data_IF_111558637526
#
_entry.id   IF_111558637526
#
_cell.length_a   1.000
_cell.length_b   1.000
_cell.length_c   1.000
_cell.angle_alpha   90.00
_cell.angle_beta   90.00
_cell.angle_gamma   90.00
#
_symmetry.space_group_name_H-M   'P 1'
#
loop_
_entity.id
_entity.type
_entity.pdbx_description
1 polymer ?
#
# COMPACT_ATOMS: atom_id res chain seq x y z
N UNK A 1 -11.68 -0.77 25.13
CA UNK A 1 -11.06 0.32 24.20
C UNK A 1 -11.19 -0.09 23.02
N UNK A 2 -10.83 -1.52 22.39
CA UNK A 2 -11.38 -2.54 21.26
C UNK A 2 -12.88 -2.25 20.67
N UNK A 3 -14.19 -2.38 21.73
CA UNK A 3 -15.42 -2.02 21.32
C UNK A 3 -15.41 -0.59 20.57
N UNK A 4 -15.22 0.40 21.08
CA UNK A 4 -15.35 1.91 20.69
C UNK A 4 -14.49 2.13 19.01
N UNK A 5 -13.61 1.79 19.31
CA UNK A 5 -12.59 1.32 17.62
C UNK A 5 -13.70 0.81 16.50
N UNK A 6 -14.58 -0.97 16.95
CA UNK A 6 -15.15 -1.05 15.75
C UNK A 6 -16.17 -0.56 16.22
N UNK A 7 -16.80 0.20 16.61
CA UNK A 7 -17.50 0.94 16.59
C UNK A 7 -17.64 2.40 15.60
N UNK A 8 -16.13 2.81 15.57
CA UNK A 8 -16.00 3.82 14.65
C UNK A 8 -15.36 3.71 13.58
N UNK A 9 -14.81 2.06 13.35
CA UNK A 9 -14.85 1.58 11.92
C UNK A 9 -16.31 1.39 11.51
N UNK A 10 -17.02 0.66 12.12
CA UNK A 10 -18.61 0.80 11.67
C UNK A 10 -18.98 1.85 11.33
N UNK A 11 -19.46 3.05 11.91
CA UNK A 11 -19.90 4.38 11.69
C UNK A 11 -19.22 4.73 10.42
N UNK A 12 -18.24 4.34 10.30
CA UNK A 12 -16.89 5.29 8.93
C UNK A 12 -17.33 4.31 7.79
N UNK A 13 -17.39 3.21 7.68
CA UNK A 13 -18.09 2.14 6.89
C UNK A 13 -20.14 2.64 6.30
N UNK A 14 -20.17 2.48 7.41
CA UNK A 14 -21.70 3.26 7.43
C UNK A 14 -21.54 4.82 6.50
N UNK A 15 -21.34 5.65 6.52
CA UNK A 15 -21.09 7.17 5.91
C UNK A 15 -20.91 6.93 4.73
N UNK A 16 -19.42 6.42 4.74
CA UNK A 16 -19.10 5.47 3.02
C UNK A 16 -19.89 5.39 2.57
N UNK A 17 -20.75 4.22 2.89
CA UNK A 17 -21.67 3.71 2.01
C UNK A 17 -22.98 4.63 2.06
N UNK A 18 -23.09 5.45 2.60
CA UNK A 18 -24.14 6.72 2.10
C UNK A 18 -23.88 7.91 1.70
N UNK A 19 -22.48 8.03 1.39
CA UNK A 19 -22.15 9.05 0.72
C UNK A 19 -21.65 8.05 -0.70
N UNK A 20 -21.63 6.90 -0.89
CA UNK A 20 -21.45 6.30 -2.27
C UNK A 20 -23.32 5.94 -2.69
N UNK A 21 -23.95 5.87 -2.20
CA UNK A 21 -25.02 5.72 -2.34
C UNK A 21 -25.90 7.59 -2.84
N UNK A 22 -25.59 8.47 -2.69
CA UNK A 22 -25.41 9.77 -2.86
C UNK A 22 -24.65 9.98 -3.99
N UNK A 23 -23.64 9.64 -4.13
CA UNK A 23 -22.50 10.25 -5.34
C UNK A 23 -23.10 9.48 -6.61
N UNK A 24 -23.69 8.17 -6.67
CA UNK A 24 -24.49 7.48 -7.56
C UNK A 24 -25.58 8.04 -8.64
N UNK A 25 -26.06 8.96 -7.38
CA UNK A 25 -27.39 9.31 -8.35
C UNK A 25 -27.12 11.07 -8.90
N UNK A 26 -25.80 11.34 -8.44
CA UNK A 26 -25.59 12.73 -9.53
C UNK A 26 -24.65 12.61 -10.30
N UNK A 27 -24.80 13.31 -11.88
CA UNK A 27 -24.27 13.33 -13.09
C UNK A 27 -23.12 13.42 -13.39
N UNK A 28 -21.78 13.65 -12.37
CA UNK A 28 -20.57 13.14 -12.75
C UNK A 28 -20.11 11.66 -12.11
N UNK A 29 -21.00 11.20 -11.56
CA UNK A 29 -20.99 9.48 -11.45
C UNK A 29 -20.27 8.67 -12.16
N UNK A 30 -20.90 8.89 -13.43
CA UNK A 30 -20.51 8.11 -14.74
C UNK A 30 -19.10 8.39 -14.87
N UNK A 31 -18.49 9.58 -14.96
CA UNK A 31 -16.84 9.99 -15.06
C UNK A 31 -16.23 10.05 -14.05
N UNK A 32 -16.48 9.42 -12.72
CA UNK A 32 -15.71 9.08 -11.75
C UNK A 32 -15.18 8.25 -11.12
N UNK A 33 -13.94 8.25 -10.78
CA UNK A 33 -13.04 6.92 -10.37
C UNK A 33 -13.11 7.20 -9.07
N UNK A 34 -13.87 6.28 -8.32
CA UNK A 34 -13.49 6.57 -6.85
C UNK A 34 -12.39 5.61 -6.13
N UNK A 35 -11.33 5.69 -5.23
CA UNK A 35 -10.41 5.25 -4.71
C UNK A 35 -10.80 5.21 -3.41
N UNK A 36 -10.71 4.22 -2.76
CA UNK A 36 -11.21 3.92 -0.90
C UNK A 36 -9.52 3.28 -0.56
N UNK A 37 -9.33 4.29 0.13
CA UNK A 37 -8.28 3.42 1.21
C UNK A 37 -7.80 3.78 2.65
N UNK A 38 -7.03 3.36 3.27
CA UNK A 38 -6.49 3.74 4.56
C UNK A 38 -5.43 4.90 4.12
N UNK A 39 -5.14 5.40 5.10
CA UNK A 39 -3.54 5.93 5.51
C UNK A 39 -2.39 5.13 6.05
N UNK A 40 -2.72 4.43 6.90
CA UNK A 40 -2.27 3.32 7.66
C UNK A 40 -3.06 2.30 8.95
N UNK A 41 -2.75 1.61 8.83
CA UNK A 41 -3.20 0.70 10.15
C UNK A 41 -2.66 1.10 11.49
N UNK A 42 -3.94 0.38 12.49
CA UNK A 42 -3.94 0.74 13.63
C UNK A 42 -3.13 -0.79 14.27
N UNK A 43 -2.04 -0.59 15.42
CA UNK A 43 -1.92 -2.05 15.66
C UNK A 43 -2.96 -1.77 17.06
N UNK A 44 -3.73 -3.33 16.99
CA UNK A 44 -4.68 -3.34 18.12
C UNK A 44 -4.61 -4.24 19.14
N UNK A 45 -3.27 -5.30 19.38
CA UNK A 45 -2.52 -5.94 20.31
C UNK A 45 -1.01 -5.55 20.15
N UNK A 46 -0.75 -5.31 21.37
CA UNK A 46 0.72 -5.38 21.86
C UNK A 46 1.75 -6.80 21.86
N UNK A 47 0.88 -7.98 21.62
CA UNK A 47 1.57 -9.46 20.96
C UNK A 47 1.92 -9.02 19.38
N UNK A 48 1.35 -7.98 18.29
CA UNK A 48 1.51 -7.82 17.11
C UNK A 48 2.96 -6.99 17.22
N UNK A 49 4.07 -7.86 16.55
CA UNK A 49 5.54 -6.91 16.41
C UNK A 49 5.20 -5.69 16.14
N UNK A 50 5.81 -4.48 15.97
CA UNK A 50 5.92 -3.59 15.39
C UNK A 50 6.04 -3.55 14.16
N UNK A 51 7.12 -4.48 13.97
CA UNK A 51 7.23 -4.57 11.81
C UNK A 51 6.37 -5.16 11.80
N UNK A 52 5.47 -6.09 12.00
CA UNK A 52 4.36 -7.18 11.12
C UNK A 52 4.00 -6.58 9.79
N UNK A 53 4.01 -7.29 9.34
CA UNK A 53 3.48 -6.76 7.49
C UNK A 53 1.65 -6.60 7.75
N UNK A 54 1.01 -7.19 8.90
CA UNK A 54 -0.46 -7.05 9.23
C UNK A 54 -0.62 -5.83 9.49
N UNK A 55 0.02 -5.47 10.37
CA UNK A 55 -0.11 -3.80 10.52
C UNK A 55 0.47 -2.66 9.39
N UNK A 56 1.03 -3.18 8.40
CA UNK A 56 1.49 -1.75 7.33
C UNK A 56 0.18 -2.29 6.17
N UNK A 57 -0.04 -3.78 6.04
CA UNK A 57 -1.27 -4.03 5.38
C UNK A 57 -2.71 -2.96 4.94
N UNK A 58 -2.92 -2.43 4.38
CA UNK A 58 -4.15 -1.53 4.31
C UNK A 58 -5.00 -1.81 3.11
N UNK A 59 -5.82 -1.66 3.47
CA UNK A 59 -7.39 -1.88 2.34
C UNK A 59 -7.37 -0.93 1.28
N UNK A 60 -7.60 -1.55 0.03
CA UNK A 60 -8.00 -0.32 -1.24
C UNK A 60 -9.12 -0.70 -1.79
N UNK A 61 -10.21 -0.01 -2.37
CA UNK A 61 -11.01 -0.66 -3.41
C UNK A 61 -11.49 0.65 -4.04
N UNK A 62 -11.44 0.09 -5.62
CA UNK A 62 -11.37 1.29 -6.74
C UNK A 62 -13.22 1.14 -6.94
N UNK A 63 -13.63 1.79 -7.24
CA UNK A 63 -15.36 1.86 -7.68
C UNK A 63 -15.65 2.95 -8.67
N UNK A 64 -16.75 3.64 -8.86
CA UNK A 64 -17.01 4.65 -9.42
C UNK A 64 -17.53 4.12 -10.92
N UNK A 65 -18.27 5.40 -11.67
CA UNK A 65 -18.81 4.75 -12.65
C UNK A 65 -17.82 4.69 -13.71
N UNK A 66 -16.77 5.39 -13.72
CA UNK A 66 -15.76 5.70 -14.63
C UNK A 66 -14.90 4.51 -14.82
N UNK A 67 -14.77 3.23 -14.09
CA UNK A 67 -14.21 1.92 -13.79
C UNK A 67 -14.75 1.05 -15.08
N UNK A 68 -13.91 0.52 -15.98
CA UNK A 68 -14.51 -0.35 -17.05
C UNK A 68 -14.55 -1.85 -16.72
N UNK A 69 -13.38 -2.07 -15.45
CA UNK A 69 -13.04 -3.50 -15.07
C UNK A 69 -13.86 -4.01 -13.42
N UNK A 70 -14.99 -4.67 -13.72
CA UNK A 70 -16.01 -4.66 -11.96
C UNK A 70 -15.65 -6.23 -12.03
N UNK A 71 -15.86 -6.15 -10.16
CA UNK A 71 -15.74 -7.94 -9.87
C UNK A 71 -14.37 -8.42 -9.86
N UNK A 72 -13.70 -7.65 -9.85
CA UNK A 72 -11.98 -8.13 -9.94
C UNK A 72 -11.05 -8.15 -8.43
N UNK A 73 -10.20 -8.98 -8.59
CA UNK A 73 -9.79 -9.07 -6.98
C UNK A 73 -8.40 -8.96 -7.36
N UNK A 74 -7.37 -8.13 -7.05
CA UNK A 74 -6.08 -7.84 -7.43
C UNK A 74 -5.23 -7.92 -6.53
N UNK A 75 -4.39 -9.32 -6.64
CA UNK A 75 -3.64 -9.96 -5.49
C UNK A 75 -2.33 -9.89 -5.46
N UNK A 76 -1.71 -8.79 -6.04
CA UNK A 76 -0.16 -8.20 -6.57
C UNK A 76 -0.12 -7.56 -5.47
N UNK A 77 1.38 -7.63 -4.74
CA UNK A 77 2.12 -6.67 -3.93
C UNK A 77 2.49 -5.26 -4.47
N UNK A 78 1.66 -4.28 -3.70
CA UNK A 78 2.19 -2.92 -4.00
C UNK A 78 2.17 -2.27 -2.58
N UNK A 79 2.93 -0.68 -3.18
CA UNK A 79 2.73 0.29 -2.11
C UNK A 79 1.72 1.30 -2.30
N UNK A 80 0.90 2.12 -1.45
CA UNK A 80 0.17 3.04 -1.41
C UNK A 80 1.09 4.31 -2.64
N UNK A 81 2.56 4.57 -2.71
CA UNK A 81 2.88 5.66 -3.27
C UNK A 81 2.94 4.93 -5.07
N UNK A 82 2.57 3.83 -5.03
CA UNK A 82 2.34 2.97 -6.74
C UNK A 82 1.04 3.90 -7.12
N UNK A 83 -0.25 3.96 -6.41
CA UNK A 83 -1.45 4.95 -6.82
C UNK A 83 -0.69 6.25 -7.83
N UNK A 84 -0.14 6.95 -7.87
CA UNK A 84 0.07 7.86 -8.34
C UNK A 84 0.74 7.38 -9.85
N UNK A 85 1.17 6.76 -9.97
CA UNK A 85 1.89 6.49 -11.11
C UNK A 85 0.92 5.89 -12.30
N UNK A 86 0.07 5.08 -11.13
CA UNK A 86 -0.65 4.10 -11.91
C UNK A 86 -2.22 4.66 -12.82
N UNK A 87 -2.49 5.81 -11.58
CA UNK A 87 -3.63 6.75 -12.23
C UNK A 87 -2.83 7.39 -13.49
N UNK A 88 -1.90 7.93 -13.52
CA UNK A 88 -0.78 8.52 -14.10
C UNK A 88 -1.30 8.30 -15.29
N UNK A 89 -0.57 7.04 -15.57
CA UNK A 89 -0.45 5.94 -16.46
C UNK A 89 -1.79 5.90 -16.96
N UNK A 90 -2.93 5.27 -16.64
CA UNK A 90 -3.79 5.42 -16.81
C UNK A 90 -4.67 6.25 -17.64
N UNK A 91 -4.73 7.47 -17.31
CA UNK A 91 -5.07 9.17 -17.85
C UNK A 91 -4.00 9.13 -18.94
N UNK A 92 -3.14 8.48 -19.35
CA UNK A 92 -2.47 8.63 -20.40
C UNK A 92 -1.14 9.55 -20.53
N UNK A 93 -0.93 10.07 -18.94
CA UNK A 93 0.39 11.36 -18.53
C UNK A 93 1.43 10.22 -18.75
N UNK A 94 2.36 10.83 -19.24
CA UNK A 94 4.09 10.56 -18.95
C UNK A 94 5.02 11.17 -17.87
N UNK A 95 3.97 10.79 -16.62
CA UNK A 95 4.58 11.42 -15.52
C UNK A 95 5.78 9.83 -14.96
N UNK A 96 6.81 10.51 -14.37
CA UNK A 96 8.08 9.84 -13.58
C UNK A 96 8.21 10.03 -11.86
N UNK A 97 7.45 9.17 -11.72
CA UNK A 97 7.46 9.37 -9.85
C UNK A 97 8.65 8.64 -9.06
N UNK A 98 9.66 8.87 -8.58
CA UNK A 98 10.92 8.18 -8.39
C UNK A 98 10.35 7.08 -7.24
N UNK A 99 9.75 6.84 -6.83
CA UNK A 99 9.16 5.76 -5.83
C UNK A 99 8.12 5.06 -6.03
N UNK A 100 7.94 5.46 -7.12
CA UNK A 100 6.06 4.91 -7.56
C UNK A 100 6.54 4.35 -9.04
N UNK A 101 5.32 2.75 -9.01
CA UNK A 101 5.50 1.88 -10.11
C UNK A 101 4.23 1.60 -10.70
N UNK A 102 4.13 1.49 -11.71
CA UNK A 102 2.37 0.92 -12.53
C UNK A 102 1.66 -0.10 -11.83
N UNK A 103 0.83 -0.01 -10.84
CA UNK A 103 0.48 -1.75 -10.19
C UNK A 103 0.29 -2.78 -11.48
N UNK A 104 -0.55 -2.66 -12.52
CA UNK A 104 -1.26 -2.83 -13.64
C UNK A 104 0.09 -3.05 -15.09
N UNK A 105 1.17 -3.33 -14.35
CA UNK A 105 2.10 -3.69 -15.55
C UNK A 105 3.09 -4.59 -15.22
N UNK A 106 3.01 -5.61 -15.65
CA UNK A 106 3.69 -6.56 -15.84
C UNK A 106 5.59 -6.19 -15.46
N UNK A 107 5.87 -5.32 -16.51
CA UNK A 107 7.43 -4.82 -16.14
C UNK A 107 7.51 -4.36 -14.72
N UNK A 108 6.68 -3.69 -14.26
CA UNK A 108 7.48 -2.99 -13.22
C UNK A 108 7.87 -3.97 -11.45
N UNK A 109 7.36 -5.27 -11.81
CA UNK A 109 8.03 -5.88 -10.09
C UNK A 109 6.73 -5.66 -9.63
N UNK A 110 6.38 -6.85 -8.80
CA UNK A 110 5.27 -6.73 -7.40
C UNK A 110 5.98 -6.70 -6.16
N UNK A 111 6.10 -5.71 -5.76
CA UNK A 111 6.74 -5.31 -4.22
C UNK A 111 5.92 -4.16 -3.51
N UNK A 112 5.81 -4.41 -2.03
CA UNK A 112 5.83 -3.55 -1.35
C UNK A 112 7.10 -2.97 -0.20
N UNK A 113 7.56 -1.56 -0.13
CA UNK A 113 8.19 -1.26 0.95
C UNK A 113 7.67 -0.47 1.79
N UNK A 114 7.63 -0.86 2.88
CA UNK A 114 7.64 0.22 4.63
C UNK A 114 8.78 0.05 5.30
N UNK A 115 8.77 1.26 6.20
CA UNK A 115 9.48 1.17 7.50
C UNK A 115 8.74 1.40 8.56
N UNK A 116 9.70 1.06 10.01
CA UNK A 116 9.19 1.24 11.04
C UNK A 116 10.38 1.34 11.61
N UNK A 117 10.33 2.17 13.47
CA UNK A 117 11.39 3.01 13.86
C UNK A 117 12.65 2.14 13.71
N UNK A 118 13.13 0.99 13.63
CA UNK A 118 14.48 -0.05 13.64
C UNK A 118 14.83 -0.25 12.28
N UNK A 119 13.89 -0.57 11.42
CA UNK A 119 14.43 -1.06 10.32
C UNK A 119 13.19 -0.91 8.98
N UNK A 120 13.22 -1.90 7.92
CA UNK A 120 12.74 -1.53 7.13
C UNK A 120 12.03 -3.26 6.59
N UNK A 121 11.01 -3.32 5.87
CA UNK A 121 10.54 -4.41 4.99
C UNK A 121 10.09 -4.57 3.41
N UNK A 122 11.04 -5.30 2.88
CA UNK A 122 10.63 -5.41 1.19
C UNK A 122 10.07 -7.08 1.05
N UNK A 123 8.70 -6.25 0.82
CA UNK A 123 7.56 -7.89 0.47
C UNK A 123 7.60 -7.74 -1.21
N UNK A 124 7.48 -9.08 -1.61
CA UNK A 124 6.93 -9.55 -2.95
C UNK A 124 6.06 -10.73 -3.08
N UNK A 125 5.41 -10.59 -4.16
CA UNK A 125 4.70 -11.64 -4.01
C UNK A 125 4.88 -12.95 -4.07
N UNK A 126 6.30 -13.75 -3.76
CA UNK A 126 6.92 -14.77 -3.31
C UNK A 126 7.56 -14.50 -1.94
N UNK A 127 8.29 -13.61 -1.77
CA UNK A 127 9.02 -13.61 -0.68
C UNK A 127 9.00 -11.91 -0.10
N UNK A 128 8.91 -12.15 1.75
CA UNK A 128 9.10 -11.48 2.65
C UNK A 128 10.24 -11.23 3.46
N UNK A 129 10.79 -9.88 3.53
CA UNK A 129 11.60 -9.67 4.64
C UNK A 129 11.45 -8.59 5.88
N UNK A 130 11.63 -8.57 6.53
CA UNK A 130 11.47 -7.31 7.82
C UNK A 130 13.24 -7.56 8.21
N UNK A 131 13.96 -6.34 8.30
CA UNK A 131 15.61 -6.21 8.40
C UNK A 131 15.58 -5.21 9.42
N UNK A 132 15.95 -5.64 10.37
CA UNK A 132 16.14 -4.60 11.45
C UNK A 132 17.70 -4.07 11.54
N UNK A 133 17.33 -2.80 11.78
CA UNK A 133 19.49 -1.75 11.53
C UNK A 133 19.77 -1.85 12.76
N UNK A 134 19.13 -2.10 13.64
CA UNK A 134 20.54 -2.04 15.13
C UNK A 134 20.70 -3.53 15.08
N UNK A 135 19.89 -4.17 15.05
CA UNK A 135 20.38 -5.87 15.13
C UNK A 135 21.30 -6.12 14.01
N UNK A 136 21.31 -5.04 12.91
CA UNK A 136 21.68 -5.81 11.77
C UNK A 136 21.55 -7.15 10.76
N UNK A 137 20.67 -7.30 11.50
CA UNK A 137 20.21 -9.07 10.92
C UNK A 137 18.21 -9.04 10.50
N UNK A 138 18.10 -9.99 10.28
CA UNK A 138 16.66 -10.43 9.55
C UNK A 138 15.72 -10.81 11.13
N UNK A 139 14.86 -10.16 10.70
CA UNK A 139 13.59 -10.34 11.87
C UNK A 139 12.71 -11.17 11.92
N UNK A 140 12.51 -11.18 10.52
CA UNK A 140 11.31 -11.79 9.75
C UNK A 140 11.59 -12.51 8.28
N UNK A 141 11.23 -13.20 7.92
CA UNK A 141 11.34 -14.26 6.54
C UNK A 141 10.50 -14.69 6.15
N UNK A 142 10.12 -14.96 4.78
CA UNK A 142 9.29 -16.00 4.05
C UNK A 142 9.59 -15.86 2.68
N UNK A 143 9.46 -17.48 2.35
CA UNK A 143 9.66 -17.67 0.84
C UNK A 143 11.22 -17.74 0.42
N UNK A 144 11.42 -17.21 -1.02
CA UNK A 144 12.58 -17.87 -1.37
C UNK A 144 13.39 -16.68 -1.40
N UNK A 145 14.83 -16.61 -1.47
CA UNK A 145 15.32 -15.17 -2.22
C UNK A 145 15.46 -14.46 -1.64
N UNK A 146 15.16 -14.20 0.08
CA UNK A 146 15.12 -13.39 1.41
C UNK A 146 16.99 -12.32 0.71
N UNK A 147 17.50 -13.03 1.06
CA UNK A 147 18.87 -12.48 0.46
C UNK A 147 19.04 -10.77 -0.65
N UNK A 148 18.13 -11.48 -1.56
CA UNK A 148 17.84 -10.30 -2.45
C UNK A 148 16.91 -8.99 -2.01
N UNK A 149 16.08 -9.46 -1.51
CA UNK A 149 14.80 -8.61 -0.74
C UNK A 149 15.72 -7.54 0.04
N UNK A 150 16.83 -8.52 1.11
CA UNK A 150 17.12 -7.60 1.95
C UNK A 150 17.98 -6.56 1.24
N UNK A 151 19.02 -6.83 0.12
CA UNK A 151 19.94 -6.22 -0.66
C UNK A 151 19.01 -5.10 -1.61
N UNK A 152 17.84 -5.38 -1.97
CA UNK A 152 16.80 -4.39 -2.83
C UNK A 152 16.31 -3.32 -1.40
N UNK A 153 15.86 -3.92 -0.35
CA UNK A 153 15.28 -3.43 0.46
C UNK A 153 16.33 -2.27 1.23
N UNK A 154 17.62 -2.50 0.96
CA UNK A 154 18.79 -1.26 1.95
C UNK A 154 18.62 -0.73 0.72
N UNK A 155 19.24 -1.20 -0.47
CA UNK A 155 18.91 0.14 -1.58
C UNK A 155 18.22 1.04 -2.03
N UNK A 156 16.71 0.67 -1.45
CA UNK A 156 15.62 0.97 -1.31
C UNK A 156 15.54 2.36 -0.60
N UNK A 157 15.98 1.78 0.64
CA UNK A 157 16.24 2.73 1.91
C UNK A 157 17.13 3.75 1.68
N UNK A 158 18.28 3.44 1.44
CA UNK A 158 19.26 4.31 0.85
C UNK A 158 18.76 5.33 0.39
N UNK A 159 18.26 5.11 -1.20
CA UNK A 159 18.21 5.92 -2.22
C UNK A 159 17.37 6.92 -1.24
N UNK A 160 16.37 6.65 -0.41
CA UNK A 160 15.14 7.31 -0.12
C UNK A 160 15.62 8.42 0.73
N UNK A 161 16.22 8.09 1.46
CA UNK A 161 17.27 8.92 2.27
C UNK A 161 18.33 9.97 1.75
N UNK A 162 19.02 9.27 0.59
CA UNK A 162 19.93 10.24 -0.38
C UNK A 162 18.96 11.91 -1.00
N UNK A 163 17.92 11.02 -1.08
CA UNK A 163 16.49 12.06 -2.11
C UNK A 163 16.54 12.99 -1.40
N UNK A 164 15.72 12.77 0.35
CA UNK A 164 14.96 13.53 1.45
C UNK A 164 16.68 14.28 1.85
N UNK A 165 17.65 13.68 2.02
CA UNK A 165 18.61 14.71 2.59
C UNK A 165 19.07 15.52 1.33
N UNK A 166 18.95 15.54 0.31
CA UNK A 166 19.56 16.33 -0.89
C UNK A 166 18.60 17.42 -1.44
N UNK A 167 17.48 17.74 -0.62
CA UNK A 167 16.25 18.49 -0.63
C UNK A 167 17.14 19.75 0.46
#
# INVERSE_FOLDING_TARGET
MLSKFRNSVHYTDKSLGEFLDRARKTDWWNNTLVIITADHCRRNEDTIPAFAESIFRIPMLWTGGAISVKDTIITGTFSQTDLVTTLARQLGYNSSFRFSKNMFSDRSGHFAFYTYNEGFAFITDTSAVVYDIKLKDIVFERGPGTDQSVHLGKSFLQILFDDYLSR
#
